data_IF_735002980809
#
_entry.id   IF_735002980809
#
_cell.length_a   1.000
_cell.length_b   1.000
_cell.length_c   1.000
_cell.angle_alpha   90.00
_cell.angle_beta   90.00
_cell.angle_gamma   90.00
#
_symmetry.space_group_name_H-M   'P 1'
#
loop_
_entity.id
_entity.type
_entity.pdbx_description
1 polymer ?
#
# COMPACT_ATOMS: atom_id res chain seq x y z
N UNK A 1 -1.87 17.67 2.39
CA UNK A 1 -2.33 16.79 3.15
C UNK A 1 -3.73 16.68 2.40
N UNK A 2 -3.83 15.36 1.44
CA UNK A 2 -5.47 14.86 1.16
C UNK A 2 -6.39 13.98 1.95
N UNK A 3 -6.79 14.97 2.42
CA UNK A 3 -8.11 14.77 3.52
C UNK A 3 -9.05 13.28 3.48
N UNK A 4 -8.34 12.37 2.08
CA UNK A 4 -9.55 11.37 1.80
C UNK A 4 -8.57 10.21 1.16
N UNK A 5 -7.61 10.30 1.44
CA UNK A 5 -6.67 9.71 0.70
C UNK A 5 -5.86 8.59 2.22
N UNK A 6 -5.66 7.34 2.40
CA UNK A 6 -4.75 6.94 3.20
C UNK A 6 -4.44 5.47 2.81
N UNK A 7 -3.18 5.27 2.60
CA UNK A 7 -2.46 4.10 2.39
C UNK A 7 -2.00 3.49 3.86
N UNK A 8 -2.22 1.71 3.77
CA UNK A 8 -1.88 1.11 4.75
C UNK A 8 -1.23 -0.49 4.18
N UNK A 9 -0.70 -0.44 4.94
CA UNK A 9 0.39 -1.89 4.87
C UNK A 9 -0.52 -3.24 4.89
N UNK A 10 -0.74 -3.57 4.38
CA UNK A 10 -1.37 -5.22 4.43
C UNK A 10 -0.48 -6.19 5.24
N UNK A 11 -1.09 -6.80 6.43
CA UNK A 11 -0.41 -7.91 7.33
C UNK A 11 0.25 -9.07 6.48
N UNK A 12 -0.53 -9.38 5.21
CA UNK A 12 -0.67 -10.54 4.51
C UNK A 12 0.45 -9.72 3.12
N UNK A 13 0.36 -10.52 2.21
CA UNK A 13 0.89 -10.16 0.81
C UNK A 13 -0.23 -10.84 0.53
N UNK A 14 -0.75 -10.54 -0.73
CA UNK A 14 -1.88 -11.16 -1.31
C UNK A 14 -1.58 -11.23 -3.51
N UNK A 15 -1.61 -12.02 -3.17
CA UNK A 15 -1.21 -12.37 -4.75
C UNK A 15 -2.17 -12.04 -5.62
N UNK A 16 -2.07 -11.46 -6.27
CA UNK A 16 -3.20 -10.53 -7.33
C UNK A 16 -3.00 -10.02 -8.32
N UNK A 17 -3.47 -9.34 -9.47
CA UNK A 17 -3.70 -7.97 -10.28
C UNK A 17 -3.64 -6.71 -9.08
N UNK A 18 -2.62 -6.90 -9.30
CA UNK A 18 -2.02 -4.85 -9.25
C UNK A 18 -3.37 -3.65 -10.26
N UNK A 19 -4.12 -3.04 -9.16
CA UNK A 19 -5.32 -1.68 -9.80
C UNK A 19 -4.33 -0.88 -10.44
N UNK A 20 -3.16 -0.13 -10.29
CA UNK A 20 -2.34 0.62 -10.78
C UNK A 20 -1.65 0.34 -12.29
N UNK A 21 -0.86 -1.17 -12.23
CA UNK A 21 0.14 -1.50 -13.25
C UNK A 21 -1.12 -2.26 -14.07
N UNK A 22 -1.35 -2.90 -13.65
CA UNK A 22 -2.37 -4.40 -14.39
C UNK A 22 -1.78 -5.52 -14.29
N UNK A 23 -0.93 -5.53 -13.58
CA UNK A 23 0.10 -6.03 -13.62
C UNK A 23 -0.08 -7.62 -12.33
N UNK A 24 -0.05 -8.98 -12.43
CA UNK A 24 -0.45 -9.85 -11.29
C UNK A 24 0.76 -9.94 -10.77
N UNK A 25 0.81 -9.90 -9.47
CA UNK A 25 2.21 -10.12 -7.88
C UNK A 25 1.72 -9.78 -7.06
N UNK A 26 2.73 -9.60 -5.60
CA UNK A 26 2.31 -9.69 -4.66
C UNK A 26 1.73 -8.28 -4.47
N UNK A 27 0.61 -7.96 -3.47
CA UNK A 27 -0.01 -6.56 -3.32
C UNK A 27 0.30 -6.59 -1.84
N UNK A 28 1.35 -5.36 -1.54
CA UNK A 28 1.85 -5.21 -0.47
C UNK A 28 0.96 -3.96 0.08
N UNK A 29 0.02 -3.33 -0.10
CA UNK A 29 -0.44 -1.84 0.14
C UNK A 29 -2.24 -2.36 -0.16
N UNK A 30 -3.03 -1.37 0.58
CA UNK A 30 -3.92 -0.72 0.37
C UNK A 30 -4.63 0.20 0.16
N UNK A 31 -4.86 1.48 -1.03
CA UNK A 31 -5.28 3.08 -0.90
C UNK A 31 -6.72 2.58 -0.63
N UNK A 32 -7.32 3.51 0.72
CA UNK A 32 -8.55 3.70 0.70
C UNK A 32 -8.43 5.08 0.39
N UNK A 33 -9.87 5.49 -0.23
CA UNK A 33 -10.54 6.16 -0.83
C UNK A 33 -11.35 6.91 0.19
N UNK A 34 -11.47 7.96 1.12
CA UNK A 34 -12.58 8.54 1.42
C UNK A 34 -13.71 9.51 1.28
N UNK A 35 -14.38 9.43 0.91
CA UNK A 35 -15.39 10.47 0.60
C UNK A 35 -14.91 12.02 0.84
N UNK A 36 -14.45 12.95 0.26
CA UNK A 36 -14.37 14.11 0.38
C UNK A 36 -15.30 15.16 1.11
N UNK A 37 -16.17 14.74 1.45
CA UNK A 37 -16.81 15.84 2.34
C UNK A 37 -17.11 15.27 3.87
N UNK A 38 -17.47 14.29 4.18
CA UNK A 38 -16.73 13.81 5.47
C UNK A 38 -16.23 13.47 5.76
N UNK A 39 -15.26 12.48 5.02
CA UNK A 39 -13.77 11.91 5.65
C UNK A 39 -13.96 10.38 6.25
N UNK A 40 -15.37 10.00 7.02
CA UNK A 40 -15.38 9.27 7.69
C UNK A 40 -15.75 8.00 6.25
N UNK A 41 -16.53 8.08 5.38
CA UNK A 41 -17.10 6.92 4.78
C UNK A 41 -15.81 6.35 3.50
N UNK A 42 -15.52 5.18 3.15
CA UNK A 42 -14.56 4.92 2.24
C UNK A 42 -15.76 4.53 0.90
N UNK A 43 -15.30 5.13 0.19
CA UNK A 43 -15.63 5.46 -1.09
C UNK A 43 -15.26 4.14 -2.09
N UNK A 44 -14.19 4.07 -2.37
CA UNK A 44 -12.85 3.24 -2.86
C UNK A 44 -11.84 2.39 -2.32
N UNK A 45 -11.60 1.88 -2.80
CA UNK A 45 -10.11 1.01 -2.29
C UNK A 45 -9.31 0.65 -3.76
N UNK A 46 -7.95 0.87 -3.48
CA UNK A 46 -7.04 0.18 -4.86
C UNK A 46 -5.87 -0.87 -4.07
N UNK A 47 -5.84 -1.86 -4.67
CA UNK A 47 -5.11 -2.87 -4.23
C UNK A 47 -3.40 -2.49 -4.90
N UNK A 48 -2.20 -2.04 -4.43
CA UNK A 48 -1.23 -1.62 -4.49
C UNK A 48 -0.20 -2.97 -4.70
N UNK A 49 0.62 -3.47 -5.10
CA UNK A 49 2.13 -4.00 -5.38
C UNK A 49 3.14 -2.53 -5.19
N UNK A 50 4.19 -3.84 -4.36
CA UNK A 50 5.32 -2.56 -3.79
C UNK A 50 5.64 -1.40 -4.67
N UNK A 51 6.08 -1.38 -6.07
CA UNK A 51 6.74 -0.07 -6.51
C UNK A 51 5.53 0.74 -6.57
N UNK A 52 4.06 0.29 -6.96
CA UNK A 52 2.73 1.16 -6.99
C UNK A 52 2.15 1.57 -5.58
N UNK A 53 2.50 1.26 -4.74
CA UNK A 53 2.32 1.84 -3.16
C UNK A 53 3.59 2.90 -3.05
N UNK A 54 4.35 2.24 -3.09
CA UNK A 54 5.49 3.25 -3.03
C UNK A 54 5.68 4.65 -3.66
N UNK A 55 5.57 4.28 -4.95
CA UNK A 55 5.17 5.35 -5.91
C UNK A 55 3.73 6.70 -5.81
N UNK A 56 2.51 5.65 -5.27
CA UNK A 56 1.90 6.51 -4.73
C UNK A 56 2.43 7.16 -3.69
N UNK A 57 2.55 6.41 -2.41
CA UNK A 57 2.97 7.14 -1.60
C UNK A 57 3.82 8.67 -1.12
N UNK A 58 5.00 8.53 -2.27
CA UNK A 58 5.51 9.69 -2.57
C UNK A 58 4.52 10.51 -2.96
N UNK A 59 3.94 10.08 -4.14
CA UNK A 59 3.15 11.41 -5.16
C UNK A 59 2.20 11.79 -4.19
N UNK A 60 1.46 11.21 -2.84
CA UNK A 60 0.35 11.97 -2.34
C UNK A 60 1.04 12.08 -0.82
N UNK A 61 2.04 12.19 -0.64
CA UNK A 61 3.24 12.71 0.79
C UNK A 61 2.03 11.42 1.58
N UNK A 62 2.14 10.28 1.27
CA UNK A 62 1.20 8.99 2.38
C UNK A 62 2.72 8.51 3.14
N UNK A 63 3.13 7.91 4.05
CA UNK A 63 3.49 7.25 4.69
C UNK A 63 3.27 6.30 4.61
N UNK A 64 3.97 4.91 3.63
CA UNK A 64 4.10 4.11 3.34
C UNK A 64 5.59 3.11 4.16
N UNK A 65 4.89 2.16 4.67
CA UNK A 65 5.96 1.37 5.64
C UNK A 65 6.12 0.04 4.88
N UNK A 66 6.80 -0.57 3.57
CA UNK A 66 7.26 -1.83 3.22
C UNK A 66 7.93 -2.46 4.38
N UNK A 67 7.45 -3.19 5.54
CA UNK A 67 8.00 -3.93 6.36
C UNK A 67 9.26 -4.82 5.89
N UNK A 68 10.29 -4.31 6.85
CA UNK A 68 11.23 -4.64 6.59
C UNK A 68 11.57 -6.07 6.00
N UNK A 69 12.72 -6.47 5.13
CA UNK A 69 12.74 -7.54 4.47
C UNK A 69 13.92 -7.58 5.84
N UNK A 70 13.88 -8.30 6.89
CA UNK A 70 14.75 -8.97 7.62
C UNK A 70 15.97 -9.82 7.20
N UNK A 71 16.97 -8.58 6.59
CA UNK A 71 17.95 -9.22 6.20
C UNK A 71 19.55 -9.80 6.74
N UNK A 72 18.67 -10.20 8.64
CA UNK A 72 19.78 -10.32 9.53
C UNK A 72 19.46 -11.68 9.67
N UNK A 73 19.99 -13.02 8.80
CA UNK A 73 20.60 -14.16 8.89
C UNK A 73 21.30 -14.33 9.13
N UNK A 74 22.10 -14.87 10.53
CA UNK A 74 23.50 -15.27 11.14
C UNK A 74 23.23 -16.98 11.62
N UNK A 75 23.89 -17.47 10.75
CA UNK A 75 24.45 -19.20 10.72
C UNK A 75 25.25 -18.60 12.23
N UNK A 76 24.78 -19.40 13.31
CA UNK A 76 25.31 -19.40 14.38
C UNK A 76 25.89 -20.91 14.03
N UNK A 77 27.03 -20.72 14.14
CA UNK A 77 28.08 -22.37 13.88
C UNK A 77 28.38 -22.90 15.42
#
# INVERSE_FOLDING_TARGET
>A
MTKGLKIETLAQTNYKKCDLCDKVKDIFFKLFVYDAQSTSMIVGTLDLCKFCGENAGDLLSLKTDPKNITTDFTFNN
#
